data_IF_264684323028
#
_entry.id   IF_264684323028
#
_cell.length_a   1.000
_cell.length_b   1.000
_cell.length_c   1.000
_cell.angle_alpha   90.00
_cell.angle_beta   90.00
_cell.angle_gamma   90.00
#
_symmetry.space_group_name_H-M   'P 1'
#
loop_
_entity.id
_entity.type
_entity.pdbx_description
1 polymer ?
#
# COMPACT_ATOMS: atom_id res chain seq x y z
N UNK A 1 -12.35 -3.62 -14.94
CA UNK A 1 -13.17 -3.62 -14.60
C UNK A 1 -12.94 -2.07 -13.64
N UNK A 2 -13.22 -1.32 -13.55
CA UNK A 2 -12.82 0.09 -12.61
C UNK A 2 -13.78 -0.21 -11.88
N UNK A 3 -13.14 0.10 -10.45
CA UNK A 3 -13.37 0.07 -8.74
C UNK A 3 -14.55 1.06 -9.05
N UNK A 4 -16.05 0.15 -8.75
CA UNK A 4 -17.49 1.35 -8.51
C UNK A 4 -16.93 2.09 -7.82
N UNK A 5 -17.58 3.54 -7.98
CA UNK A 5 -17.23 4.79 -7.10
C UNK A 5 -17.91 4.24 -5.39
N UNK A 6 -18.48 3.16 -5.78
CA UNK A 6 -19.39 3.18 -4.28
C UNK A 6 -17.96 2.07 -3.03
N UNK A 7 -16.93 1.44 -4.11
CA UNK A 7 -15.79 1.03 -3.18
C UNK A 7 -14.83 1.77 -3.04
N UNK A 8 -14.70 3.02 -3.59
CA UNK A 8 -13.60 4.64 -2.96
C UNK A 8 -14.67 5.09 -2.19
N UNK A 9 -15.64 5.26 -2.22
CA UNK A 9 -16.38 5.68 -1.30
C UNK A 9 -16.45 5.02 -0.02
N UNK A 10 -16.59 3.94 -0.19
CA UNK A 10 -16.37 2.89 1.95
C UNK A 10 -15.55 3.27 1.94
N UNK A 11 -14.05 2.91 1.72
CA UNK A 11 -12.99 3.27 1.58
C UNK A 11 -12.42 4.62 2.57
N UNK A 12 -13.00 5.27 1.59
CA UNK A 12 -12.52 7.05 2.05
C UNK A 12 -13.70 7.10 3.01
N UNK A 13 -15.20 6.87 3.18
CA UNK A 13 -15.62 7.34 4.00
C UNK A 13 -15.63 6.56 5.35
N UNK A 14 -15.10 5.51 5.95
CA UNK A 14 -14.74 5.10 6.65
C UNK A 14 -13.19 5.88 7.42
N UNK A 15 -12.41 6.37 6.78
CA UNK A 15 -11.64 7.51 7.52
C UNK A 15 -12.18 8.80 7.41
N UNK A 16 -12.99 8.99 6.64
CA UNK A 16 -13.41 10.23 6.57
C UNK A 16 -14.62 10.35 7.59
N UNK A 17 -15.42 9.78 7.75
CA UNK A 17 -16.20 9.52 8.74
C UNK A 17 -15.99 10.19 10.48
N UNK A 18 -14.72 8.93 10.96
CA UNK A 18 -13.72 9.21 11.86
C UNK A 18 -13.17 10.78 12.15
N UNK A 19 -12.51 11.17 11.00
CA UNK A 19 -12.04 12.70 10.63
C UNK A 19 -13.38 13.72 10.98
N UNK A 20 -14.50 13.56 10.04
CA UNK A 20 -15.29 14.70 10.47
C UNK A 20 -16.10 14.10 11.62
N UNK A 21 -16.25 13.30 12.52
CA UNK A 21 -16.46 13.43 13.69
C UNK A 21 -15.97 14.13 14.78
N UNK A 22 -14.41 13.91 14.43
CA UNK A 22 -13.82 14.87 15.25
C UNK A 22 -13.84 16.47 14.97
N UNK A 23 -13.39 16.18 13.38
CA UNK A 23 -13.21 17.98 13.04
C UNK A 23 -14.32 18.98 13.65
N UNK A 24 -15.66 18.88 13.49
CA UNK A 24 -16.70 20.08 14.34
C UNK A 24 -15.76 20.32 15.74
N UNK A 25 -15.37 19.24 16.43
CA UNK A 25 -15.24 19.63 18.29
C UNK A 25 -13.52 20.53 17.93
N UNK A 26 -12.87 19.78 17.24
CA UNK A 26 -11.87 20.26 17.46
C UNK A 26 -11.79 22.34 16.42
N UNK A 27 -12.74 21.85 15.39
CA UNK A 27 -12.76 23.81 15.03
C UNK A 27 -13.12 24.71 15.88
N UNK A 28 -13.76 23.95 16.82
CA UNK A 28 -13.98 25.00 17.98
C UNK A 28 -13.32 25.57 18.94
N UNK A 29 -11.95 24.37 19.38
CA UNK A 29 -11.46 24.52 20.53
C UNK A 29 -10.21 25.18 19.71
N UNK A 30 -9.63 26.27 20.80
CA UNK A 30 -8.46 27.20 20.82
C UNK A 30 -7.12 26.22 21.12
N UNK A 31 -6.73 26.03 19.52
CA UNK A 31 -5.71 25.16 19.20
C UNK A 31 -6.30 24.39 18.22
N UNK A 32 -5.18 24.24 16.82
CA UNK A 32 -6.13 23.37 15.12
C UNK A 32 -5.29 22.62 15.56
N UNK A 33 -6.01 21.25 16.15
CA UNK A 33 -5.36 19.40 15.90
C UNK A 33 -4.67 19.89 14.34
N UNK A 34 -3.05 19.43 15.07
CA UNK A 34 -1.81 19.23 14.00
C UNK A 34 -1.99 18.15 13.54
N UNK A 35 -2.03 17.55 12.27
CA UNK A 35 -1.90 16.35 11.65
C UNK A 35 -0.48 16.51 11.25
N UNK A 36 0.27 15.78 11.52
CA UNK A 36 1.35 15.64 10.36
C UNK A 36 1.49 14.57 9.78
N UNK A 37 1.07 15.24 8.33
CA UNK A 37 1.95 13.82 6.94
C UNK A 37 3.44 14.45 6.36
N UNK A 38 4.34 13.90 6.54
CA UNK A 38 5.47 14.40 5.89
C UNK A 38 5.76 13.12 4.50
N UNK A 39 5.44 14.05 3.38
CA UNK A 39 5.90 13.87 2.04
C UNK A 39 7.38 13.57 1.47
N UNK A 40 8.16 13.23 2.21
CA UNK A 40 9.72 12.73 1.62
C UNK A 40 9.97 12.54 0.19
N UNK A 41 8.75 11.80 -0.15
CA UNK A 41 9.11 11.69 -1.55
C UNK A 41 8.88 12.27 -3.11
N UNK A 42 9.53 12.86 -3.97
CA UNK A 42 9.38 13.53 -4.62
C UNK A 42 8.77 12.96 -5.84
N UNK A 43 7.91 13.04 -6.38
CA UNK A 43 6.89 12.47 -7.54
C UNK A 43 7.20 13.92 -8.38
N UNK A 44 7.32 13.44 -9.44
CA UNK A 44 7.18 14.40 -10.57
C UNK A 44 5.65 14.21 -10.91
N UNK A 45 5.37 16.06 -11.65
CA UNK A 45 3.53 15.66 -11.72
C UNK A 45 3.75 14.78 -13.21
N UNK A 46 4.78 15.34 -14.09
CA UNK A 46 4.72 14.65 -15.52
C UNK A 46 5.11 13.22 -15.86
N UNK A 47 5.36 12.64 -14.47
CA UNK A 47 5.53 11.15 -14.19
C UNK A 47 4.51 10.71 -13.81
N UNK A 48 3.63 11.07 -12.80
CA UNK A 48 1.93 10.80 -12.46
C UNK A 48 1.69 11.28 -13.36
N UNK A 49 0.66 12.01 -13.92
CA UNK A 49 -0.09 11.90 -15.38
C UNK A 49 0.02 11.36 -16.93
N UNK A 50 1.36 11.10 -16.90
CA UNK A 50 1.64 10.17 -18.11
C UNK A 50 1.92 9.05 -17.45
N UNK A 51 1.70 8.27 -16.01
CA UNK A 51 1.12 6.66 -15.69
C UNK A 51 -0.14 6.56 -15.73
N UNK A 52 -1.17 8.16 -15.47
CA UNK A 52 -2.20 8.12 -15.35
C UNK A 52 -3.39 7.97 -16.50
N UNK A 53 -2.88 8.67 -17.65
CA UNK A 53 -3.17 8.39 -18.84
C UNK A 53 -2.28 7.28 -19.33
N UNK A 54 -1.73 6.36 -19.41
CA UNK A 54 -1.16 4.95 -19.77
C UNK A 54 -2.09 4.26 -19.69
N UNK A 55 -2.62 4.02 -17.88
CA UNK A 55 -3.46 3.13 -17.66
C UNK A 55 -5.34 3.65 -17.81
N UNK A 56 -5.06 4.88 -17.81
CA UNK A 56 -6.38 5.19 -18.65
C UNK A 56 -7.18 4.79 -20.29
N UNK A 57 -5.87 4.86 -20.70
CA UNK A 57 -5.99 4.43 -22.51
C UNK A 57 -5.32 2.90 -22.98
N UNK A 58 -4.84 2.37 -21.66
CA UNK A 58 -4.50 0.97 -21.81
C UNK A 58 -3.33 1.01 -22.50
N UNK A 59 -2.40 1.59 -22.43
CA UNK A 59 -0.87 1.84 -23.40
C UNK A 59 0.15 1.65 -22.39
N UNK A 60 1.31 0.93 -23.11
CA UNK A 60 2.48 0.60 -22.76
C UNK A 60 3.63 2.19 -22.39
N UNK A 61 4.06 2.00 -21.40
CA UNK A 61 4.99 3.31 -20.94
C UNK A 61 6.44 2.47 -20.95
N UNK A 62 6.95 3.37 -21.43
CA UNK A 62 9.13 3.47 -21.25
C UNK A 62 9.57 4.15 -20.21
N UNK A 63 10.46 3.51 -19.30
CA UNK A 63 11.00 4.29 -18.52
C UNK A 63 12.33 4.37 -18.70
N UNK A 64 13.27 4.77 -17.20
CA UNK A 64 14.40 4.33 -16.97
C UNK A 64 14.08 4.19 -15.40
N UNK A 65 14.57 3.86 -14.62
CA UNK A 65 14.35 2.84 -13.42
C UNK A 65 15.96 2.67 -12.65
N UNK A 66 15.82 3.08 -11.56
CA UNK A 66 16.85 2.72 -10.45
C UNK A 66 16.11 2.17 -9.28
N UNK A 67 16.50 0.86 -9.38
CA UNK A 67 16.67 0.07 -7.87
C UNK A 67 17.70 -0.21 -6.76
N UNK A 68 17.29 -0.29 -5.86
CA UNK A 68 18.31 -0.43 -4.67
C UNK A 68 19.11 -1.57 -4.86
N UNK A 69 18.53 -3.12 -5.90
CA UNK A 69 19.42 -3.49 -6.04
C UNK A 69 20.54 -3.68 -7.56
N UNK A 70 19.94 -2.75 -8.51
CA UNK A 70 20.47 -2.36 -9.32
C UNK A 70 20.17 -0.76 -9.59
N UNK A 71 21.04 0.28 -9.26
CA UNK A 71 21.44 1.90 -8.74
C UNK A 71 21.44 2.32 -10.50
N UNK A 72 21.80 1.63 -11.22
CA UNK A 72 22.21 2.27 -12.51
C UNK A 72 20.84 2.47 -13.60
N UNK A 73 20.47 3.34 -13.70
CA UNK A 73 19.17 3.79 -14.85
C UNK A 73 19.54 2.75 -15.93
N UNK A 74 18.30 1.80 -15.62
CA UNK A 74 17.94 0.95 -17.47
C UNK A 74 16.81 0.56 -17.52
N UNK A 75 16.39 0.88 -18.62
CA UNK A 75 15.07 0.96 -19.31
C UNK A 75 14.11 -0.32 -18.72
N UNK A 76 12.70 0.29 -18.98
CA UNK A 76 11.81 -0.72 -18.58
C UNK A 76 10.54 -0.37 -19.77
N UNK A 77 9.86 -1.40 -20.00
CA UNK A 77 8.51 -1.54 -20.62
C UNK A 77 7.50 -1.64 -20.07
N UNK A 78 6.58 -1.35 -19.47
CA UNK A 78 5.57 -2.19 -18.78
C UNK A 78 4.01 -1.64 -19.01
N UNK A 79 3.13 -2.66 -18.63
CA UNK A 79 1.87 -2.28 -18.77
C UNK A 79 1.44 -1.99 -17.69
N UNK A 80 1.13 -0.69 -17.29
CA UNK A 80 0.25 -0.20 -15.74
C UNK A 80 -0.72 -0.72 -16.08
N UNK A 81 -1.29 -0.38 -14.83
CA UNK A 81 -3.32 -0.72 -14.66
C UNK A 81 -3.55 -0.50 -13.12
N UNK A 82 -2.59 0.56 -12.31
CA UNK A 82 -3.17 0.70 -10.77
C UNK A 82 -1.48 1.76 -10.48
N UNK A 83 -1.81 2.88 -10.07
CA UNK A 83 -1.36 3.58 -9.10
C UNK A 83 -2.01 3.14 -7.42
N UNK A 84 -0.85 3.79 -6.74
CA UNK A 84 -0.95 3.38 -5.17
C UNK A 84 0.11 3.58 -4.22
N UNK A 85 -0.47 4.73 -3.61
CA UNK A 85 -0.08 5.46 -2.70
C UNK A 85 0.25 4.09 -1.30
N UNK A 86 1.18 4.04 -0.91
CA UNK A 86 1.95 3.07 0.34
C UNK A 86 3.14 3.44 1.10
N UNK A 87 2.80 3.79 2.12
CA UNK A 87 3.65 4.79 3.31
C UNK A 87 3.73 6.11 2.64
N UNK A 88 5.25 6.41 2.60
CA UNK A 88 5.91 7.77 2.16
C UNK A 88 5.60 7.69 0.32
N UNK A 89 5.26 7.00 -0.45
CA UNK A 89 5.72 7.06 -1.84
C UNK A 89 4.74 6.83 -2.49
N UNK A 90 4.36 7.18 -3.71
CA UNK A 90 3.45 6.81 -5.10
C UNK A 90 4.64 5.11 -5.82
N UNK A 91 3.38 4.25 -6.18
CA UNK A 91 3.94 3.42 -6.29
C UNK A 91 2.65 3.41 -8.14
N UNK A 92 3.65 2.52 -9.33
CA UNK A 92 2.60 1.96 -10.07
C UNK A 92 2.83 0.60 -10.38
N UNK A 93 1.75 0.01 -10.35
CA UNK A 93 1.62 -1.51 -10.12
C UNK A 93 1.44 -1.95 -11.72
N UNK A 94 2.11 -2.63 -12.66
CA UNK A 94 1.79 -3.04 -13.89
C UNK A 94 2.84 -4.63 -14.29
N UNK A 95 2.63 -4.87 -15.66
CA UNK A 95 3.38 -6.31 -16.10
C UNK A 95 4.53 -5.60 -16.38
N UNK A 96 5.50 -6.13 -16.35
CA UNK A 96 7.01 -5.48 -16.75
C UNK A 96 7.68 -6.97 -17.82
N UNK A 97 7.60 -6.17 -18.96
CA UNK A 97 7.81 -6.67 -20.39
C UNK A 97 9.48 -8.02 -20.14
N UNK A 98 10.20 -7.05 -19.29
CA UNK A 98 11.86 -7.06 -19.20
C UNK A 98 11.69 -8.89 -18.01
N UNK A 99 11.01 -9.01 -17.45
CA UNK A 99 10.90 -9.44 -15.96
C UNK A 99 9.97 -10.41 -16.12
N UNK A 100 8.44 -10.00 -16.62
CA UNK A 100 7.62 -11.29 -17.36
C UNK A 100 6.77 -11.44 -16.60
N UNK A 101 6.58 -10.37 -15.47
CA UNK A 101 6.08 -10.25 -14.37
C UNK A 101 5.36 -9.46 -13.82
N UNK A 102 4.25 -9.17 -12.93
CA UNK A 102 3.88 -8.21 -12.23
C UNK A 102 4.61 -7.25 -10.84
N UNK A 103 4.97 -5.91 -11.59
CA UNK A 103 5.70 -5.06 -10.05
C UNK A 103 5.33 -4.23 -9.84
N UNK A 104 5.87 -3.61 -8.97
CA UNK A 104 5.48 -2.46 -7.79
C UNK A 104 6.76 -1.99 -8.61
N UNK A 105 6.10 0.04 -8.90
CA UNK A 105 8.00 0.50 -9.59
C UNK A 105 7.49 2.07 -8.92
N UNK A 106 8.31 2.90 -7.70
CA UNK A 106 8.64 3.47 -6.94
C UNK A 106 8.50 5.12 -7.85
N UNK A 107 7.84 5.62 -8.11
CA UNK A 107 7.69 7.07 -9.24
C UNK A 107 9.10 7.57 -9.07
N UNK A 108 9.27 8.20 -7.75
CA UNK A 108 10.67 9.16 -7.59
C UNK A 108 11.64 8.37 -8.04
N UNK A 109 11.75 6.94 -8.22
CA UNK A 109 13.07 6.12 -8.92
C UNK A 109 12.99 6.21 -10.23
N UNK A 110 11.87 6.71 -11.44
CA UNK A 110 11.52 7.06 -12.39
C UNK A 110 12.39 8.22 -13.17
N UNK A 111 12.53 7.93 -14.67
CA UNK A 111 12.98 9.52 -15.17
C UNK A 111 12.96 8.83 -16.71
N UNK A 112 12.58 9.96 -17.69
CA UNK A 112 12.59 9.55 -19.09
C UNK A 112 11.66 9.10 -19.67
N UNK A 113 10.18 9.08 -18.89
CA UNK A 113 8.68 8.65 -18.75
C UNK A 113 8.48 8.77 -20.60
N UNK A 114 8.19 7.46 -21.37
CA UNK A 114 7.32 7.94 -22.75
C UNK A 114 6.22 6.77 -22.57
N UNK A 115 5.05 7.66 -23.13
CA UNK A 115 4.01 6.41 -23.48
C UNK A 115 4.26 6.24 -25.19
N UNK A 116 3.98 5.00 -25.15
CA UNK A 116 4.13 3.86 -26.22
C UNK A 116 2.92 4.09 -27.14
N UNK A 117 2.10 3.71 -28.51
CA UNK A 117 1.09 3.95 -29.12
C UNK A 117 0.80 2.64 -28.61
N UNK A 118 1.90 1.71 -27.85
CA UNK A 118 1.67 -0.19 -28.40
C UNK A 118 0.73 -0.12 -27.49
N UNK A 119 -0.23 -0.76 -27.53
CA UNK A 119 -1.51 -1.10 -26.45
C UNK A 119 -1.47 -2.14 -24.90
N UNK A 120 -1.40 -1.93 -24.11
CA UNK A 120 -1.50 -3.05 -22.97
C UNK A 120 -2.25 -4.58 -23.48
N UNK A 121 -1.42 -4.91 -23.86
CA UNK A 121 -1.99 -6.66 -23.76
C UNK A 121 -2.68 -7.63 -22.48
N UNK A 122 -1.89 -7.03 -21.13
CA UNK A 122 -2.37 -8.07 -20.40
C UNK A 122 -3.29 -7.31 -19.03
N UNK A 123 -4.44 -8.19 -19.12
CA UNK A 123 -5.74 -8.40 -18.63
C UNK A 123 -5.15 -8.01 -16.93
N UNK A 124 -5.78 -6.54 -16.47
CA UNK A 124 -5.58 -6.47 -14.86
C UNK A 124 -5.95 -7.67 -14.03
N UNK A 125 -6.85 -8.84 -14.65
CA UNK A 125 -7.56 -10.21 -13.93
C UNK A 125 -6.25 -11.26 -13.82
N UNK A 126 -5.41 -10.98 -14.29
CA UNK A 126 -4.34 -11.87 -14.65
C UNK A 126 -3.24 -11.49 -13.44
N UNK A 127 -3.25 -10.87 -12.90
CA UNK A 127 -2.21 -10.14 -11.81
C UNK A 127 -2.91 -10.77 -10.16
N UNK A 128 -2.43 -12.20 -10.57
CA UNK A 128 -2.90 -13.28 -8.90
C UNK A 128 -2.98 -12.23 -7.73
N UNK A 129 -1.78 -11.92 -7.50
CA UNK A 129 -1.96 -11.29 -5.97
C UNK A 129 -2.48 -9.54 -6.53
N UNK A 130 -2.77 -9.21 -6.98
CA UNK A 130 -3.64 -8.27 -7.60
C UNK A 130 -5.27 -8.20 -7.07
N UNK A 131 -5.85 -9.82 -7.86
CA UNK A 131 -7.15 -9.88 -7.72
C UNK A 131 -7.64 -11.07 -6.37
N UNK A 132 -6.19 -11.69 -6.23
CA UNK A 132 -6.71 -12.28 -4.46
C UNK A 132 -6.70 -10.96 -3.03
N UNK A 133 -7.49 -11.63 -2.32
CA UNK A 133 -7.83 -10.82 -1.35
C UNK A 133 -7.44 -11.67 0.06
N UNK A 134 -6.70 -11.37 1.16
CA UNK A 134 -6.88 -11.50 1.74
C UNK A 134 -7.21 -11.63 3.18
N UNK A 135 -7.96 -11.62 4.43
CA UNK A 135 -8.37 -11.55 5.61
C UNK A 135 -6.97 -11.97 6.76
N UNK A 136 -6.42 -10.63 6.39
CA UNK A 136 -5.43 -10.71 7.50
C UNK A 136 -5.84 -9.92 8.91
N UNK A 137 -5.42 -11.27 10.05
CA UNK A 137 -5.76 -10.90 11.00
C UNK A 137 -4.73 -10.11 12.26
N UNK A 138 -4.67 -9.20 12.79
CA UNK A 138 -3.94 -8.45 13.65
C UNK A 138 -4.15 -8.32 14.91
N UNK A 139 -3.50 -9.00 15.69
CA UNK A 139 -3.68 -9.30 17.18
C UNK A 139 -2.60 -8.33 17.63
N UNK A 140 -2.52 -8.00 19.33
CA UNK A 140 -1.96 -7.47 20.06
C UNK A 140 -0.56 -8.50 19.80
N UNK A 141 0.87 -8.20 20.05
CA UNK A 141 1.71 -8.40 19.88
C UNK A 141 1.79 -9.89 21.30
N UNK A 142 2.29 -10.83 20.77
CA UNK A 142 2.23 -11.88 22.06
C UNK A 142 3.26 -11.69 23.01
N UNK A 143 4.44 -11.25 22.65
CA UNK A 143 5.42 -10.97 23.79
C UNK A 143 5.21 -9.62 25.01
N UNK A 144 3.97 -9.10 24.60
CA UNK A 144 3.62 -8.06 25.47
C UNK A 144 3.02 -8.68 27.19
N UNK A 145 3.09 -7.69 27.84
CA UNK A 145 2.35 -8.34 29.16
C UNK A 145 0.44 -8.39 28.89
N UNK A 146 -0.08 -9.59 29.44
CA UNK A 146 -1.03 -9.00 29.46
C UNK A 146 -2.13 -7.78 29.51
N UNK A 147 -1.53 -6.83 30.62
CA UNK A 147 -2.08 -5.77 30.89
C UNK A 147 -1.79 -4.43 29.69
N UNK A 148 -0.48 -5.26 28.94
CA UNK A 148 -0.26 -3.87 28.27
C UNK A 148 -0.87 -4.39 26.95
N UNK A 149 -1.23 -5.93 26.20
CA UNK A 149 -1.99 -6.34 25.50
C UNK A 149 -3.54 -5.76 25.43
N UNK A 150 -4.29 -5.82 26.40
CA UNK A 150 -5.25 -5.00 27.01
C UNK A 150 -5.10 -3.30 26.38
N UNK A 151 -4.06 -2.49 26.11
CA UNK A 151 -3.88 -1.57 25.99
C UNK A 151 -4.02 -1.09 24.47
N UNK A 152 -3.42 -2.29 24.14
CA UNK A 152 -3.19 -2.05 22.63
C UNK A 152 -4.90 -2.53 21.95
N UNK A 153 -5.35 -3.44 22.28
CA UNK A 153 -7.05 -4.07 22.09
C UNK A 153 -7.32 -3.31 21.81
N UNK A 154 -7.53 -2.13 23.55
CA UNK A 154 -8.68 -0.79 23.73
C UNK A 154 -8.62 0.34 22.30
N UNK A 155 -6.84 0.00 21.87
CA UNK A 155 -6.48 1.45 21.24
C UNK A 155 -7.11 1.39 19.69
N UNK A 156 -6.60 -0.16 19.62
CA UNK A 156 -6.66 -0.35 17.68
C UNK A 156 -7.22 -1.42 17.31
N UNK A 157 -8.14 -1.96 18.48
CA UNK A 157 -9.25 -3.16 18.03
C UNK A 157 -10.67 -2.84 18.99
N UNK A 158 -11.03 -1.84 19.35
CA UNK A 158 -11.74 -1.23 20.15
C UNK A 158 -12.34 -2.32 20.95
N UNK A 159 -10.90 -3.24 21.94
CA UNK A 159 -11.56 -3.82 23.47
C UNK A 159 -11.66 -5.33 22.63
N UNK A 160 -11.41 -5.45 21.35
CA UNK A 160 -11.22 -7.43 20.58
C UNK A 160 -10.45 -7.54 20.87
N UNK A 161 -10.02 -8.83 20.82
CA UNK A 161 -8.88 -9.82 20.67
C UNK A 161 -8.13 -9.43 19.55
N UNK A 162 -8.84 -9.56 18.22
CA UNK A 162 -7.86 -9.56 17.23
C UNK A 162 -9.01 -8.42 16.40
N UNK A 163 -8.31 -7.61 14.91
CA UNK A 163 -9.12 -6.89 13.85
C UNK A 163 -8.95 -8.09 12.64
N UNK A 164 -9.63 -7.87 12.06
CA UNK A 164 -9.38 -8.34 10.68
C UNK A 164 -9.45 -7.35 9.45
N UNK A 165 -8.69 -6.98 8.80
CA UNK A 165 -8.35 -6.35 7.42
C UNK A 165 -8.58 -6.82 5.88
N UNK A 166 -9.30 -6.58 5.33
CA UNK A 166 -9.56 -7.11 4.16
C UNK A 166 -8.64 -6.53 2.65
N UNK A 167 -7.17 -7.12 2.55
CA UNK A 167 -6.33 -6.66 1.76
C UNK A 167 -5.90 -7.12 0.38
N UNK A 168 -5.68 -6.59 -0.32
CA UNK A 168 -5.24 -7.14 -1.52
C UNK A 168 -3.94 -8.06 -1.29
N UNK A 169 -3.40 -8.87 -1.65
CA UNK A 169 -2.27 -9.65 -1.82
C UNK A 169 -1.27 -8.91 -2.27
N UNK A 170 -1.18 -8.17 -3.04
CA UNK A 170 -0.18 -7.37 -3.74
C UNK A 170 0.62 -6.36 -2.48
N UNK A 171 -0.77 -5.81 -1.85
CA UNK A 171 -0.19 -4.62 -1.10
C UNK A 171 -0.66 -4.76 0.34
N UNK A 172 -0.01 -6.34 0.52
CA UNK A 172 0.59 -6.74 2.05
C UNK A 172 1.22 -6.31 2.85
N UNK A 173 2.62 -6.27 2.13
CA UNK A 173 3.64 -6.02 2.45
C UNK A 173 3.51 -4.55 2.93
N UNK A 174 2.65 -3.69 2.19
CA UNK A 174 2.41 -2.12 2.53
C UNK A 174 2.00 -1.79 3.90
N UNK A 175 0.70 -2.64 3.91
CA UNK A 175 0.11 -2.90 5.32
C UNK A 175 0.46 -2.91 6.54
N UNK A 176 1.32 -3.95 6.33
CA UNK A 176 2.04 -4.54 7.63
C UNK A 176 3.14 -4.15 7.82
N UNK A 177 3.80 -3.02 6.89
CA UNK A 177 4.79 -2.13 7.17
C UNK A 177 4.30 -0.61 7.55
N UNK A 178 2.79 -0.24 7.28
CA UNK A 178 2.50 0.88 7.71
C UNK A 178 1.61 1.10 9.21
N UNK A 179 1.30 -0.55 9.51
CA UNK A 179 1.11 -0.68 10.79
C UNK A 179 1.80 -1.44 11.71
N UNK A 180 3.15 -1.47 11.53
CA UNK A 180 4.35 -1.69 12.22
C UNK A 180 3.80 -3.09 12.72
N UNK A 181 3.07 -4.22 12.09
CA UNK A 181 2.33 -5.12 12.45
C UNK A 181 3.45 -6.11 12.19
N UNK A 182 4.41 -6.99 13.58
CA UNK A 182 5.13 -8.49 12.99
C UNK A 182 4.80 -9.31 12.14
N UNK A 183 5.22 -9.57 11.84
CA UNK A 183 5.44 -10.83 10.35
C UNK A 183 6.07 -12.04 10.83
N UNK A 184 7.01 -11.56 12.05
CA UNK A 184 8.08 -12.62 12.67
C UNK A 184 8.32 -12.04 14.05
N UNK A 185 7.77 -12.42 14.83
CA UNK A 185 7.42 -12.35 16.23
C UNK A 185 8.24 -12.88 16.81
N UNK A 186 9.47 -13.55 16.58
CA UNK A 186 10.56 -13.73 17.58
C UNK A 186 11.58 -12.70 17.26
N UNK A 187 11.84 -11.87 15.71
CA UNK A 187 12.43 -10.69 15.25
C UNK A 187 11.94 -9.03 15.91
N UNK A 188 10.49 -9.38 15.59
CA UNK A 188 10.27 -8.19 15.12
C UNK A 188 9.44 -7.89 16.63
N UNK A 189 10.09 -7.25 17.25
CA UNK A 189 9.47 -7.49 19.04
C UNK A 189 8.92 -5.93 19.50
N UNK A 190 8.28 -5.71 20.69
CA UNK A 190 8.25 -4.91 21.41
C UNK A 190 8.86 -4.23 21.42
N UNK A 191 9.06 -2.77 22.11
CA UNK A 191 7.92 -1.45 21.77
C UNK A 191 8.09 -1.08 20.29
N UNK A 192 8.98 -1.36 19.22
CA UNK A 192 8.64 -1.13 18.03
C UNK A 192 7.54 -2.11 17.14
N UNK A 193 7.09 -3.03 17.60
CA UNK A 193 6.50 -3.72 17.14
C UNK A 193 5.07 -4.01 18.37
N UNK A 194 4.05 -3.29 18.47
CA UNK A 194 3.05 -3.83 19.47
C UNK A 194 2.14 -4.24 18.89
N UNK A 195 1.80 -4.66 17.24
CA UNK A 195 0.46 -5.58 16.90
C UNK A 195 1.33 -6.69 15.97
N UNK A 196 0.93 -7.69 15.81
CA UNK A 196 1.23 -9.17 15.07
C UNK A 196 0.38 -9.64 13.85
N UNK A 197 0.69 -9.82 12.92
CA UNK A 197 -0.25 -10.95 12.21
C UNK A 197 -0.16 -12.20 12.53
N UNK A 198 -1.30 -12.56 13.04
CA UNK A 198 -1.48 -14.11 13.56
C UNK A 198 -1.61 -15.06 12.90
N UNK A 199 -2.49 -14.76 11.71
CA UNK A 199 -2.01 -15.77 10.53
C UNK A 199 -1.11 -15.86 9.75
N UNK A 200 -0.24 -15.57 9.72
CA UNK A 200 1.16 -15.56 8.89
C UNK A 200 1.32 -16.70 7.70
N UNK A 201 1.11 -17.75 8.49
CA UNK A 201 1.28 -19.11 7.35
C UNK A 201 0.31 -18.79 6.01
N UNK A 202 -0.87 -18.06 6.26
CA UNK A 202 -1.57 -18.14 5.45
C UNK A 202 -1.22 -16.84 4.39
N UNK A 203 -0.40 -16.02 5.27
CA UNK A 203 0.25 -14.72 4.19
C UNK A 203 1.57 -15.08 3.80
N UNK A 204 2.28 -16.32 4.18
CA UNK A 204 3.64 -16.27 3.75
C UNK A 204 3.62 -15.74 2.56
N UNK A 205 3.52 -16.34 1.81
CA UNK A 205 3.21 -16.53 -0.05
C UNK A 205 3.65 -15.14 -0.55
N UNK A 206 2.90 -13.86 -0.02
CA UNK A 206 2.58 -12.85 -0.60
C UNK A 206 3.63 -12.19 0.52
N UNK A 207 4.09 -12.25 1.66
CA UNK A 207 4.83 -11.50 2.61
C UNK A 207 6.50 -10.94 1.77
N UNK A 208 6.86 -12.59 1.05
CA UNK A 208 8.09 -12.30 0.88
C UNK A 208 8.21 -12.19 -1.33
N UNK A 209 7.31 -11.91 -1.74
CA UNK A 209 7.14 -11.79 -2.97
C UNK A 209 8.55 -10.42 -3.59
N UNK A 210 9.29 -10.22 -3.82
CA UNK A 210 9.89 -9.47 -4.47
C UNK A 210 9.92 -8.70 -6.01
#
# INVERSE_FOLDING_TARGET
>A
MAYSDAERAAHASRSSAISAMLVPHALNAPGKPLSISWDFAHTSPRIFSRLSLAIADHLRVKFLYCSMNNPEPHERIVEPHSLLRAGRRWHVRGYCLHRQDFRDFVLGRMSNIKLLSDPSLIDVSTDVAWSTVLQVRITAHPSLAPSQQLVVRNEYFNGASARIESCRAALLKYMVQELMAATDIDRQMPPDYQMAVENTEECQQWLFMT
#
